data_IF_837994913252
#
_entry.id   IF_837994913252
#
_cell.length_a   1.000
_cell.length_b   1.000
_cell.length_c   1.000
_cell.angle_alpha   90.00
_cell.angle_beta   90.00
_cell.angle_gamma   90.00
#
_symmetry.space_group_name_H-M   'P 1'
#
loop_
_entity.id
_entity.type
_entity.pdbx_description
1 polymer ?
#
# COMPACT_ATOMS: atom_id res chain seq x y z
N UNK A 1 26.32 12.64 -16.12
CA UNK A 1 25.86 11.76 -15.67
C UNK A 1 24.52 11.38 -15.34
N UNK A 2 24.27 10.07 -15.98
CA UNK A 2 22.59 9.80 -16.23
C UNK A 2 21.84 9.82 -14.94
N UNK A 3 21.18 10.54 -15.31
CA UNK A 3 19.76 10.54 -14.03
C UNK A 3 18.78 9.15 -13.94
N UNK A 4 19.56 8.44 -12.53
CA UNK A 4 19.14 7.13 -12.51
C UNK A 4 17.48 7.29 -11.97
N UNK A 5 16.43 6.99 -13.00
CA UNK A 5 15.24 7.50 -12.00
C UNK A 5 15.07 6.05 -11.44
N UNK A 6 14.86 6.24 -10.02
CA UNK A 6 14.75 4.80 -9.56
C UNK A 6 13.36 4.32 -9.73
N UNK A 7 13.56 3.02 -9.55
CA UNK A 7 12.33 2.17 -10.11
C UNK A 7 11.57 2.35 -8.01
N UNK A 8 10.28 2.19 -8.68
CA UNK A 8 9.31 2.81 -7.26
C UNK A 8 8.32 1.45 -7.58
N UNK A 9 8.56 1.42 -6.38
CA UNK A 9 7.54 -0.19 -5.61
C UNK A 9 6.77 0.50 -4.79
N UNK A 10 5.49 -0.34 -5.06
CA UNK A 10 4.01 0.38 -3.83
C UNK A 10 3.92 -0.95 -3.18
N UNK A 11 3.89 -1.59 -1.98
CA UNK A 11 3.90 -2.63 -1.45
C UNK A 11 2.33 -2.31 -0.85
N UNK A 12 1.11 -2.76 -1.27
CA UNK A 12 0.15 -3.22 -0.17
C UNK A 12 -0.56 -4.53 0.27
N UNK A 13 -0.06 -4.35 1.80
CA UNK A 13 -1.03 -5.38 2.43
C UNK A 13 -0.53 -4.64 3.75
N UNK A 14 -1.33 -5.82 5.18
CA UNK A 14 -1.20 -5.12 6.46
C UNK A 14 -2.20 -6.13 7.02
N UNK A 15 -2.75 -5.37 8.17
CA UNK A 15 -3.66 -6.02 8.98
C UNK A 15 -3.44 -7.01 9.73
N UNK A 16 -2.47 -8.05 9.57
CA UNK A 16 -1.68 -8.84 10.60
C UNK A 16 -0.18 -9.26 9.95
N UNK A 17 0.31 -9.77 10.79
CA UNK A 17 1.99 -10.19 10.18
C UNK A 17 1.71 -10.72 9.30
N UNK A 18 0.91 -11.74 8.86
CA UNK A 18 0.88 -12.91 7.53
C UNK A 18 0.88 -12.57 6.39
N UNK A 19 0.39 -11.11 6.30
CA UNK A 19 0.39 -10.05 4.90
C UNK A 19 1.90 -9.26 4.98
N UNK A 20 2.11 -8.65 6.15
CA UNK A 20 2.69 -7.73 6.52
C UNK A 20 4.42 -8.31 6.06
N UNK A 21 4.88 -9.50 6.77
CA UNK A 21 6.41 -9.98 6.77
C UNK A 21 6.56 -10.38 5.36
N UNK A 22 5.94 -11.37 4.86
CA UNK A 22 5.93 -11.44 3.04
C UNK A 22 6.31 -9.93 2.02
N UNK A 23 5.60 -8.86 2.67
CA UNK A 23 6.03 -7.86 1.68
C UNK A 23 7.30 -7.47 2.29
N UNK A 24 7.33 -7.45 3.33
CA UNK A 24 8.68 -6.45 3.76
C UNK A 24 10.34 -7.85 3.23
N UNK A 25 9.83 -9.12 3.04
CA UNK A 25 10.60 -9.82 2.68
C UNK A 25 11.13 -9.73 1.37
N UNK A 26 10.13 -9.58 0.75
CA UNK A 26 10.29 -8.83 -0.64
C UNK A 26 11.10 -7.49 -1.20
N UNK A 27 10.49 -6.68 -0.50
CA UNK A 27 10.62 -5.18 -0.04
C UNK A 27 12.28 -5.08 0.16
N UNK A 28 12.85 -6.29 1.15
CA UNK A 28 14.19 -6.07 1.48
C UNK A 28 14.94 -6.79 0.03
N UNK A 29 14.19 -7.86 -0.20
CA UNK A 29 15.39 -8.06 -1.68
C UNK A 29 15.29 -7.57 -2.71
N UNK A 30 14.61 -6.61 -2.76
CA UNK A 30 14.45 -6.05 -4.01
C UNK A 30 15.72 -4.62 -3.73
N UNK A 31 15.82 -4.08 -2.62
CA UNK A 31 16.72 -3.45 -2.16
C UNK A 31 17.91 -4.10 -2.16
N UNK A 32 18.34 -5.12 -1.67
CA UNK A 32 19.32 -5.74 -2.24
C UNK A 32 19.80 -5.73 -3.54
N UNK A 33 19.23 -6.01 -4.20
CA UNK A 33 19.15 -6.26 -5.96
C UNK A 33 19.40 -4.80 -6.29
N UNK A 34 18.50 -4.03 -6.08
CA UNK A 34 18.54 -2.73 -6.78
C UNK A 34 18.30 -1.48 -5.31
N UNK A 35 19.34 -1.01 -4.98
CA UNK A 35 19.39 0.11 -3.74
C UNK A 35 19.00 1.04 -4.02
N UNK A 36 18.95 1.82 -5.12
CA UNK A 36 18.23 2.74 -5.77
C UNK A 36 16.69 2.82 -5.74
N UNK A 37 16.15 1.81 -5.45
CA UNK A 37 14.87 1.71 -5.44
C UNK A 37 14.05 2.60 -4.44
N UNK A 38 12.67 3.08 -5.08
CA UNK A 38 12.01 3.94 -3.87
C UNK A 38 11.17 2.86 -3.58
N UNK A 39 10.50 2.55 -2.51
CA UNK A 39 9.76 1.57 -1.55
C UNK A 39 8.66 2.57 -0.54
N UNK A 40 7.11 2.44 -1.08
CA UNK A 40 6.47 2.56 0.12
C UNK A 40 5.57 1.54 0.26
N UNK A 41 4.81 1.32 1.42
CA UNK A 41 4.07 0.98 2.18
C UNK A 41 2.71 1.22 1.98
N UNK A 42 1.80 0.96 1.60
CA UNK A 42 0.74 1.51 1.84
C UNK A 42 -0.63 0.71 2.77
N UNK A 43 -1.07 1.11 3.75
CA UNK A 43 -1.37 0.47 4.90
C UNK A 43 -2.49 1.20 5.44
N UNK A 44 -2.98 0.46 7.18
CA UNK A 44 -3.63 0.97 8.34
C UNK A 44 -2.96 1.64 8.93
N UNK A 45 -2.93 3.26 9.52
CA UNK A 45 -2.11 3.60 10.45
C UNK A 45 -2.42 2.68 11.91
N UNK A 46 -3.76 2.53 12.27
CA UNK A 46 -4.48 1.84 13.59
C UNK A 46 -3.68 0.55 13.65
N UNK A 47 -2.98 -0.11 12.40
CA UNK A 47 -2.60 -2.23 12.55
C UNK A 47 -0.68 -2.06 12.76
N UNK A 48 -0.56 -3.20 12.89
CA UNK A 48 1.02 -3.49 12.82
C UNK A 48 1.48 -2.99 11.90
N UNK A 49 1.26 -2.75 10.56
CA UNK A 49 2.63 -2.23 9.57
C UNK A 49 2.25 -0.96 9.86
N UNK A 50 1.59 0.48 10.22
CA UNK A 50 1.77 1.81 10.99
C UNK A 50 2.98 1.78 11.64
N UNK A 51 3.51 0.87 12.85
CA UNK A 51 4.34 0.62 13.47
C UNK A 51 5.54 0.39 12.82
N UNK A 52 5.42 -1.20 12.25
CA UNK A 52 6.47 -1.74 11.48
C UNK A 52 7.03 -0.96 10.12
N UNK A 53 6.56 -0.97 9.34
CA UNK A 53 7.06 -0.15 8.54
C UNK A 53 8.20 1.10 8.57
N UNK A 54 7.35 2.12 9.05
CA UNK A 54 8.47 3.12 9.36
C UNK A 54 9.20 2.81 10.24
N UNK A 55 9.52 2.12 11.36
CA UNK A 55 10.95 1.48 12.25
C UNK A 55 11.91 0.72 11.18
N UNK A 56 11.59 0.14 9.92
CA UNK A 56 12.68 -0.61 9.06
C UNK A 56 12.91 1.03 7.70
N UNK A 57 12.98 1.66 8.32
CA UNK A 57 13.52 2.65 7.01
C UNK A 57 12.83 3.20 5.94
N UNK A 58 11.35 1.75 5.88
CA UNK A 58 10.45 2.24 4.08
C UNK A 58 9.43 3.48 4.39
N UNK A 59 9.14 3.68 3.35
CA UNK A 59 7.95 5.01 3.53
C UNK A 59 6.69 4.11 3.69
N UNK A 60 5.72 4.77 4.53
CA UNK A 60 4.48 4.50 4.65
C UNK A 60 3.11 6.06 4.54
N UNK A 61 2.18 5.09 3.75
CA UNK A 61 1.06 5.79 3.66
C UNK A 61 -0.38 5.13 4.14
N UNK A 62 -0.59 6.04 4.85
CA UNK A 62 -2.02 5.38 5.38
C UNK A 62 -3.13 5.44 4.61
N UNK A 63 -4.36 4.78 4.18
CA UNK A 63 -5.61 4.63 4.10
C UNK A 63 -6.23 4.66 5.16
N UNK A 64 -7.85 5.14 4.76
CA UNK A 64 -8.71 4.95 5.84
C UNK A 64 -9.52 3.52 5.48
N UNK A 65 -8.99 2.54 5.80
CA UNK A 65 -9.92 1.17 5.57
C UNK A 65 -9.70 0.02 6.77
N UNK A 66 -10.57 -0.70 7.10
CA UNK A 66 -10.77 -1.75 8.34
C UNK A 66 -11.67 -2.88 7.79
N UNK A 67 -10.96 -3.61 7.90
CA UNK A 67 -11.93 -4.82 7.72
C UNK A 67 -12.76 -5.32 8.48
N UNK A 68 -14.28 -5.59 8.25
CA UNK A 68 -15.06 -6.70 9.35
C UNK A 68 -14.89 -6.77 10.59
N UNK A 69 -15.79 -6.05 11.46
CA UNK A 69 -15.95 -6.52 13.19
C UNK A 69 -16.54 -8.20 12.95
N UNK A 70 -15.89 -9.17 13.68
CA UNK A 70 -16.12 -10.39 13.51
C UNK A 70 -17.95 -10.44 14.55
N UNK A 71 -18.40 -9.11 15.30
CA UNK A 71 -19.74 -8.85 16.14
C UNK A 71 -20.53 -7.63 14.78
N UNK A 72 -21.67 -8.06 14.68
CA UNK A 72 -22.58 -6.88 14.63
C UNK A 72 -22.35 -5.57 15.35
N UNK A 73 -21.21 -4.59 14.34
CA UNK A 73 -21.12 -3.35 15.38
C UNK A 73 -21.46 -2.23 13.76
N UNK A 74 -21.59 -0.95 14.63
CA UNK A 74 -22.00 0.14 13.97
C UNK A 74 -20.66 -0.01 13.09
N UNK A 75 -19.79 -0.24 13.50
CA UNK A 75 -18.28 -0.05 12.28
C UNK A 75 -18.40 -0.72 11.35
N UNK A 76 -19.01 -1.73 10.88
CA UNK A 76 -19.30 -1.70 9.79
C UNK A 76 -20.21 -1.79 8.87
N UNK A 77 -21.11 -0.37 9.59
CA UNK A 77 -22.05 0.07 8.49
C UNK A 77 -21.47 1.67 8.03
N UNK A 78 -20.07 1.97 8.41
CA UNK A 78 -19.38 2.56 7.58
C UNK A 78 -18.46 1.60 6.80
N UNK A 79 -18.50 0.59 6.63
CA UNK A 79 -17.25 0.00 5.59
C UNK A 79 -17.62 0.87 3.89
N UNK A 80 -18.93 0.51 3.57
CA UNK A 80 -18.68 1.68 2.01
C UNK A 80 -18.31 2.66 2.29
N UNK A 81 -18.32 3.48 3.11
CA UNK A 81 -17.72 4.58 3.26
C UNK A 81 -16.07 4.72 3.25
N UNK A 82 -15.78 3.86 4.51
CA UNK A 82 -14.50 3.85 4.33
C UNK A 82 -13.41 3.38 3.36
N UNK A 83 -14.35 1.81 2.61
CA UNK A 83 -14.15 1.38 1.31
C UNK A 83 -13.71 2.71 0.19
N UNK A 84 -14.38 3.65 -0.26
CA UNK A 84 -15.06 4.91 -1.14
C UNK A 84 -13.91 6.14 -0.69
N UNK A 85 -13.80 5.95 0.30
CA UNK A 85 -12.71 6.93 0.89
C UNK A 85 -10.92 6.66 0.61
N UNK A 86 -11.11 5.64 0.66
CA UNK A 86 -9.62 4.55 0.60
C UNK A 86 -9.45 4.23 -0.78
N UNK A 87 -10.45 4.25 -1.78
CA UNK A 87 -10.10 4.12 -3.11
C UNK A 87 -9.76 5.12 -3.51
N UNK A 88 -10.44 6.19 -3.47
CA UNK A 88 -9.77 8.16 -3.52
C UNK A 88 -8.33 8.08 -3.19
N UNK A 89 -7.94 7.88 -2.12
CA UNK A 89 -6.97 7.95 -0.94
C UNK A 89 -5.56 7.29 -2.13
N UNK A 90 -6.38 6.07 -2.13
CA UNK A 90 -5.21 5.17 -3.04
C UNK A 90 -5.08 5.50 -4.70
N UNK A 91 -5.55 6.30 -5.18
CA UNK A 91 -5.44 7.15 -6.46
C UNK A 91 -4.25 8.25 -6.42
N UNK A 92 -5.18 9.00 -5.26
CA UNK A 92 -3.95 9.79 -4.72
C UNK A 92 -2.55 9.83 -4.72
N UNK A 93 -2.17 8.18 -3.90
CA UNK A 93 -1.09 7.81 -3.46
C UNK A 93 -0.46 7.38 -4.60
N UNK A 94 -1.04 6.70 -6.01
CA UNK A 94 -0.15 6.24 -6.54
C UNK A 94 -0.30 7.58 -7.70
N UNK A 95 -0.97 8.64 -7.85
CA UNK A 95 -0.53 9.51 -9.00
C UNK A 95 0.99 10.38 -8.29
N UNK A 96 0.42 10.71 -7.22
CA UNK A 96 1.64 10.87 -6.11
C UNK A 96 3.35 10.46 -6.43
N UNK A 97 3.14 9.10 -6.28
CA UNK A 97 4.24 8.37 -5.89
C UNK A 97 4.88 8.49 -7.19
N UNK A 98 3.80 7.65 -8.64
CA UNK A 98 3.83 7.50 -9.94
C UNK A 98 4.52 5.89 -9.66
N UNK A 99 3.94 4.48 -9.12
CA UNK A 99 4.95 3.33 -8.95
C UNK A 99 4.85 2.82 -10.21
N UNK A 100 6.11 2.23 -10.58
CA UNK A 100 5.61 1.16 -12.14
C UNK A 100 5.57 0.12 -11.89
N UNK A 101 5.52 -0.75 -10.61
CA UNK A 101 4.83 -1.84 -9.64
C UNK A 101 4.24 -1.77 -8.06
N UNK A 102 3.06 -2.10 -8.00
CA UNK A 102 2.51 -2.43 -6.83
C UNK A 102 2.16 -3.87 -6.66
N UNK A 103 2.13 -4.37 -5.41
CA UNK A 103 2.45 -5.83 -5.18
C UNK A 103 1.28 -5.67 -3.70
N UNK A 104 0.41 -6.73 -4.10
CA UNK A 104 -0.86 -7.21 -2.99
C UNK A 104 -0.49 -8.05 -2.09
N UNK A 105 -0.18 -8.10 -0.72
CA UNK A 105 -0.04 -9.55 -0.16
C UNK A 105 -1.17 -9.86 0.72
N UNK A 106 -2.27 -8.85 0.58
CA UNK A 106 -3.77 -9.88 1.15
C UNK A 106 -3.81 -8.61 2.68
N UNK A 107 -5.01 -8.74 2.64
CA UNK A 107 -5.95 -7.60 4.00
C UNK A 107 -6.57 -6.74 3.26
N UNK A 108 -7.61 -5.83 4.11
CA UNK A 108 -8.48 -5.15 3.65
C UNK A 108 -7.86 -3.79 2.45
N UNK A 109 -6.54 -3.63 2.92
CA UNK A 109 -5.95 -2.57 2.09
C UNK A 109 -5.56 -2.72 0.75
N UNK A 110 -5.66 -4.03 0.35
CA UNK A 110 -4.83 -4.49 -0.67
C UNK A 110 -5.92 -4.05 -2.08
N UNK A 111 -6.89 -4.42 -1.88
CA UNK A 111 -7.96 -4.41 -2.67
C UNK A 111 -7.86 -2.40 -2.92
N UNK A 112 -8.11 -1.59 -2.63
CA UNK A 112 -8.47 -0.09 -2.88
C UNK A 112 -6.68 -0.03 -2.83
N UNK A 113 -5.87 -0.11 -2.81
CA UNK A 113 -4.48 -0.03 -3.22
C UNK A 113 -3.83 -0.67 -4.24
N UNK A 114 -4.21 -1.71 -4.65
CA UNK A 114 -3.95 -1.83 -6.33
C UNK A 114 -4.79 -1.57 -7.27
N UNK A 115 -6.16 -1.34 -6.73
CA UNK A 115 -7.12 -0.95 -7.77
C UNK A 115 -6.51 0.84 -8.58
N UNK A 116 -6.29 1.41 -6.92
CA UNK A 116 -5.97 2.71 -7.35
C UNK A 116 -4.36 2.68 -8.14
N UNK A 117 -4.02 1.70 -8.14
CA UNK A 117 -2.98 1.60 -8.83
C UNK A 117 -2.86 1.49 -10.19
N UNK A 118 -3.68 0.39 -10.36
CA UNK A 118 -4.15 0.19 -11.88
C UNK A 118 -4.77 1.55 -12.82
N UNK A 119 -5.86 2.15 -11.91
CA UNK A 119 -6.11 3.53 -12.38
C UNK A 119 -4.94 3.90 -12.93
N UNK A 120 -4.00 4.17 -12.00
CA UNK A 120 -3.01 5.20 -12.46
C UNK A 120 -1.89 4.59 -13.36
N UNK A 121 -2.42 3.16 -13.89
CA UNK A 121 -1.08 2.71 -14.85
C UNK A 121 -2.22 2.83 -16.07
N UNK A 122 -3.61 2.56 -15.89
CA UNK A 122 -4.07 2.77 -17.44
C UNK A 122 -4.61 4.26 -17.83
N UNK A 123 -4.55 5.31 -17.21
CA UNK A 123 -4.38 6.67 -17.48
C UNK A 123 -3.14 7.16 -17.99
N UNK A 124 -2.23 6.18 -17.71
CA UNK A 124 -0.72 7.06 -18.16
C UNK A 124 -0.43 6.39 -19.81
N UNK A 125 -1.49 5.53 -20.36
CA UNK A 125 -1.24 4.61 -21.44
C UNK A 125 -1.65 5.64 -22.38
N UNK A 126 -2.70 6.84 -22.23
CA UNK A 126 -3.19 7.73 -23.15
C UNK A 126 -2.88 8.85 -22.81
#
# INVERSE_FOLDING_TARGET
>A
MKKVTPYRFLFAGGGTGGHLYPAIAVANEIKKIKPESEIIFVGTKSRIEGKVVPKLGYGFKSIWIKGFARKFNFENLLFPLKLFVSLIQSVVISFRFKPKVAIGSGGYVAGPAIWGASVHLVLKLF
#
